data_IF_728646237358
#
_entry.id   IF_728646237358
#
_cell.length_a   1.000
_cell.length_b   1.000
_cell.length_c   1.000
_cell.angle_alpha   90.00
_cell.angle_beta   90.00
_cell.angle_gamma   90.00
#
_symmetry.space_group_name_H-M   'P 1'
#
loop_
_entity.id
_entity.type
_entity.pdbx_description
1 polymer ?
#
# COMPACT_ATOMS: atom_id res chain seq x y z
N UNK A 1 -25.59 -62.59 8.02
CA UNK A 1 -26.20 -61.43 8.08
C UNK A 1 -26.18 -60.85 10.01
N UNK A 2 -25.78 -60.32 10.22
CA UNK A 2 -25.29 -59.88 11.73
C UNK A 2 -26.50 -59.26 12.50
N UNK A 3 -27.10 -59.68 13.90
CA UNK A 3 -28.27 -59.25 14.23
C UNK A 3 -27.99 -57.77 14.98
N UNK A 4 -28.68 -56.37 14.07
CA UNK A 4 -29.01 -55.44 14.45
C UNK A 4 -29.07 -55.13 16.07
N UNK A 5 -28.25 -54.84 16.67
CA UNK A 5 -28.31 -53.98 17.79
C UNK A 5 -29.70 -53.48 18.25
N UNK A 6 -30.27 -53.99 18.71
CA UNK A 6 -31.63 -52.70 19.63
C UNK A 6 -31.39 -51.79 20.20
N UNK A 7 -29.60 -51.91 20.85
CA UNK A 7 -29.79 -50.73 21.73
C UNK A 7 -29.13 -49.26 20.79
N UNK A 8 -28.57 -49.52 19.26
CA UNK A 8 -28.28 -48.72 18.63
C UNK A 8 -29.53 -47.63 17.82
N UNK A 9 -30.82 -48.43 17.18
CA UNK A 9 -31.81 -47.63 17.20
C UNK A 9 -32.12 -46.90 17.80
N UNK A 10 -32.31 -47.16 18.99
CA UNK A 10 -32.99 -45.85 20.63
C UNK A 10 -32.19 -45.09 20.23
N UNK A 11 -30.95 -44.95 20.14
CA UNK A 11 -30.37 -43.62 20.43
C UNK A 11 -29.84 -42.83 19.02
N UNK A 12 -30.05 -43.56 17.82
CA UNK A 12 -30.70 -42.92 16.77
C UNK A 12 -31.55 -41.73 16.64
N UNK A 13 -32.83 -43.03 16.92
CA UNK A 13 -34.27 -41.95 16.96
C UNK A 13 -34.08 -40.66 18.42
N UNK A 14 -33.26 -40.94 19.84
CA UNK A 14 -33.05 -39.97 20.47
C UNK A 14 -32.14 -39.01 19.92
N UNK A 15 -31.25 -38.96 18.46
CA UNK A 15 -30.88 -38.46 18.08
C UNK A 15 -31.38 -37.53 17.38
N UNK A 16 -32.34 -37.78 16.58
CA UNK A 16 -33.07 -37.49 15.37
C UNK A 16 -34.08 -36.68 16.23
N UNK A 17 -34.36 -36.96 17.33
CA UNK A 17 -35.59 -36.24 17.89
C UNK A 17 -34.57 -34.55 18.54
N UNK A 18 -33.43 -34.70 18.92
CA UNK A 18 -33.04 -33.74 20.10
C UNK A 18 -32.52 -32.87 18.68
N UNK A 19 -31.77 -33.00 17.24
CA UNK A 19 -31.86 -32.43 16.08
C UNK A 19 -32.85 -32.05 15.22
N UNK A 20 -34.60 -32.27 15.37
CA UNK A 20 -35.55 -31.89 15.48
C UNK A 20 -36.05 -30.42 16.19
N UNK A 21 -35.86 -30.48 17.58
CA UNK A 21 -36.15 -29.96 18.49
C UNK A 21 -34.93 -28.51 18.64
N UNK A 22 -34.25 -28.89 18.12
CA UNK A 22 -32.92 -27.71 18.05
C UNK A 22 -33.45 -26.77 16.38
N UNK A 23 -33.77 -27.73 15.42
CA UNK A 23 -33.98 -26.96 14.15
C UNK A 23 -35.30 -25.68 14.40
N UNK A 24 -36.13 -26.58 15.50
CA UNK A 24 -37.40 -25.75 16.12
C UNK A 24 -37.13 -24.34 16.56
N UNK A 25 -35.97 -24.42 17.93
CA UNK A 25 -35.05 -23.89 18.71
C UNK A 25 -34.72 -22.47 17.71
N UNK A 26 -34.13 -22.86 16.62
CA UNK A 26 -33.15 -22.15 15.66
C UNK A 26 -34.46 -21.13 15.15
N UNK A 27 -35.57 -21.88 14.54
CA UNK A 27 -36.32 -21.29 13.60
C UNK A 27 -36.94 -19.94 14.68
N UNK A 28 -37.68 -20.19 16.15
CA UNK A 28 -38.00 -19.72 16.89
C UNK A 28 -37.05 -18.38 17.41
N UNK A 29 -35.61 -18.79 17.45
CA UNK A 29 -34.92 -17.50 17.34
C UNK A 29 -34.52 -16.92 16.37
N UNK A 30 -34.84 -17.22 15.31
CA UNK A 30 -34.71 -16.25 14.60
C UNK A 30 -36.18 -15.08 14.07
N UNK A 31 -36.68 -16.40 14.27
CA UNK A 31 -38.40 -14.98 14.40
C UNK A 31 -38.24 -13.92 15.46
N UNK A 32 -37.95 -13.88 16.45
CA UNK A 32 -37.59 -13.37 17.76
C UNK A 32 -36.35 -11.98 16.95
N UNK A 33 -35.42 -12.68 16.58
CA UNK A 33 -34.49 -11.64 16.01
C UNK A 33 -34.78 -10.55 14.92
N UNK A 34 -36.02 -10.97 14.22
CA UNK A 34 -36.44 -10.51 13.14
C UNK A 34 -37.71 -9.48 13.75
N UNK A 35 -38.03 -9.74 14.76
CA UNK A 35 -39.54 -9.25 15.33
C UNK A 35 -38.68 -7.91 16.17
N UNK A 36 -36.93 -8.75 16.98
CA UNK A 36 -36.85 -7.01 17.39
C UNK A 36 -36.21 -6.64 16.83
N UNK A 37 -35.81 -6.76 15.68
CA UNK A 37 -35.01 -5.50 14.47
C UNK A 37 -35.74 -4.69 13.83
N UNK A 38 -37.37 -5.43 13.46
CA UNK A 38 -38.59 -4.32 13.32
C UNK A 38 -39.08 -3.80 14.55
N UNK A 39 -38.73 -3.91 15.37
CA UNK A 39 -39.08 -2.98 16.91
C UNK A 39 -38.09 -1.81 17.04
N UNK A 40 -36.88 -2.20 16.88
CA UNK A 40 -35.31 -1.64 17.07
C UNK A 40 -35.92 -0.52 15.83
N UNK A 41 -36.01 -0.91 14.69
CA UNK A 41 -36.14 0.27 13.81
C UNK A 41 -37.44 1.16 13.61
N UNK A 42 -38.29 0.59 14.48
CA UNK A 42 -39.80 1.78 14.83
C UNK A 42 -39.39 2.93 16.01
N UNK A 43 -38.72 1.95 16.71
CA UNK A 43 -37.99 2.91 17.97
C UNK A 43 -37.01 4.32 17.35
N UNK A 44 -36.02 3.73 16.51
CA UNK A 44 -35.49 4.64 15.80
C UNK A 44 -35.90 4.94 14.69
N UNK A 45 -36.90 4.85 14.16
CA UNK A 45 -37.92 5.77 13.37
C UNK A 45 -38.99 7.16 14.25
N UNK A 46 -39.43 6.51 15.53
CA UNK A 46 -39.71 7.87 16.32
C UNK A 46 -39.18 8.26 17.30
N UNK A 47 -37.68 8.18 17.61
CA UNK A 47 -36.36 8.64 18.19
C UNK A 47 -36.18 10.13 16.96
N UNK A 48 -35.90 9.46 15.79
CA UNK A 48 -35.94 10.58 14.51
C UNK A 48 -37.11 11.32 14.41
N UNK A 49 -38.43 11.31 14.31
CA UNK A 49 -39.30 12.22 14.56
C UNK A 49 -39.42 13.30 15.84
N UNK A 50 -39.17 12.63 16.68
CA UNK A 50 -39.09 13.54 18.21
C UNK A 50 -37.57 14.29 17.72
N UNK A 51 -36.42 14.26 17.58
CA UNK A 51 -35.30 14.86 17.09
C UNK A 51 -35.76 15.80 15.92
N UNK A 52 -36.37 15.49 15.40
CA UNK A 52 -36.72 16.23 13.63
C UNK A 52 -37.59 17.39 14.57
N UNK A 53 -38.79 17.26 15.57
CA UNK A 53 -39.06 18.26 15.74
C UNK A 53 -39.16 19.26 17.31
N UNK A 54 -37.78 18.68 17.99
CA UNK A 54 -37.19 19.46 18.53
C UNK A 54 -35.79 20.56 17.91
N UNK A 55 -35.72 20.31 16.64
CA UNK A 55 -34.74 20.95 16.03
C UNK A 55 -34.77 22.03 15.34
N UNK A 56 -36.40 22.94 15.66
CA UNK A 56 -36.62 24.31 15.09
C UNK A 56 -36.20 25.40 16.51
N UNK A 57 -34.93 25.72 16.27
CA UNK A 57 -34.40 26.46 16.57
C UNK A 57 -33.10 26.52 15.88
N UNK A 58 -32.76 27.53 15.32
CA UNK A 58 -31.72 28.12 14.26
C UNK A 58 -30.69 27.51 13.57
N UNK A 59 -30.93 28.06 12.24
CA UNK A 59 -30.47 27.33 11.23
C UNK A 59 -28.71 27.64 11.21
N UNK A 60 -27.74 26.23 10.90
CA UNK A 60 -26.96 26.46 10.34
C UNK A 60 -27.01 25.56 9.40
N UNK A 61 -26.52 25.49 8.10
CA UNK A 61 -26.69 24.78 6.81
C UNK A 61 -25.67 23.19 7.40
N UNK A 62 -26.32 22.17 7.66
CA UNK A 62 -26.08 20.70 7.70
C UNK A 62 -26.01 20.39 6.40
N UNK A 63 -24.89 19.91 6.19
CA UNK A 63 -24.43 19.02 4.72
C UNK A 63 -25.52 17.83 4.75
N UNK A 64 -26.09 18.03 3.33
CA UNK A 64 -26.58 17.02 2.65
C UNK A 64 -26.39 15.40 2.63
N UNK A 65 -27.10 14.06 2.61
CA UNK A 65 -26.21 13.18 2.60
C UNK A 65 -26.03 13.00 0.72
N UNK A 66 -24.56 12.63 0.67
CA UNK A 66 -24.11 12.44 0.00
C UNK A 66 -25.13 11.52 -1.41
N UNK A 67 -25.36 12.88 -2.22
CA UNK A 67 -25.94 12.65 -3.19
C UNK A 67 -25.91 11.02 -4.52
N UNK A 68 -26.66 10.47 -4.92
CA UNK A 68 -26.51 9.76 -6.06
C UNK A 68 -25.75 9.93 -7.05
N UNK A 69 -25.38 11.17 -7.04
CA UNK A 69 -24.55 11.81 -8.08
C UNK A 69 -23.33 11.28 -8.15
N UNK A 70 -22.83 11.56 -7.29
CA UNK A 70 -20.98 10.72 -7.58
C UNK A 70 -20.80 9.30 -7.93
N UNK A 71 -21.85 8.43 -7.88
CA UNK A 71 -22.10 6.75 -7.78
C UNK A 71 -22.05 7.21 -10.14
N UNK A 72 -23.03 7.98 -10.15
CA UNK A 72 -23.04 7.96 -11.80
C UNK A 72 -22.38 9.17 -12.32
N UNK A 73 -21.37 9.82 -11.97
CA UNK A 73 -20.46 10.64 -12.67
C UNK A 73 -19.29 9.77 -12.98
N UNK A 74 -18.82 8.54 -12.21
CA UNK A 74 -17.75 7.50 -12.28
C UNK A 74 -17.81 6.83 -13.53
N UNK A 75 -19.19 6.66 -13.45
CA UNK A 75 -19.30 5.33 -14.83
C UNK A 75 -19.68 5.57 -16.26
N UNK A 76 -19.97 7.52 -16.19
CA UNK A 76 -19.95 8.36 -17.08
C UNK A 76 -18.74 8.57 -18.38
N UNK A 77 -17.40 8.34 -17.21
CA UNK A 77 -16.30 9.03 -17.55
C UNK A 77 -16.05 10.62 -17.78
N UNK A 78 -16.92 11.03 -17.49
CA UNK A 78 -16.56 12.65 -18.02
C UNK A 78 -15.69 12.99 -16.89
N UNK A 79 -15.77 12.25 -15.93
CA UNK A 79 -15.06 13.29 -14.75
C UNK A 79 -13.78 12.88 -14.12
N UNK A 80 -12.77 13.98 -13.90
CA UNK A 80 -11.30 14.08 -13.90
C UNK A 80 -11.91 13.20 -11.89
N UNK A 81 -10.95 11.93 -12.03
CA UNK A 81 -10.94 11.79 -10.85
C UNK A 81 -9.76 12.46 -9.57
N UNK A 82 -9.87 13.27 -8.67
CA UNK A 82 -9.35 13.75 -7.95
C UNK A 82 -8.94 12.76 -6.66
N UNK A 83 -7.50 11.99 -6.67
CA UNK A 83 -7.49 11.37 -5.08
C UNK A 83 -6.74 12.57 -4.34
N UNK A 84 -6.93 12.07 -3.07
CA UNK A 84 -6.01 12.53 -1.84
C UNK A 84 -5.03 11.54 -1.73
N UNK A 85 -3.85 12.33 -1.38
CA UNK A 85 -2.72 11.30 -0.96
C UNK A 85 -2.81 11.02 0.21
N UNK A 86 -2.86 9.54 0.37
CA UNK A 86 -2.92 8.61 1.75
C UNK A 86 -1.72 9.20 2.33
N UNK A 87 -0.43 9.23 2.11
CA UNK A 87 0.67 8.96 3.21
C UNK A 87 1.65 9.21 1.93
N UNK A 88 2.64 8.81 2.57
CA UNK A 88 4.23 9.44 1.42
C UNK A 88 4.89 7.97 1.97
N UNK A 89 5.80 6.87 0.50
CA UNK A 89 7.37 6.61 1.08
C UNK A 89 7.88 7.61 0.95
N UNK A 90 8.98 7.46 2.04
CA UNK A 90 10.32 7.20 1.86
C UNK A 90 11.17 6.38 1.94
N UNK A 91 12.15 6.50 1.25
CA UNK A 91 13.07 5.11 1.05
C UNK A 91 14.35 5.35 0.89
N UNK A 92 15.29 4.11 1.24
CA UNK A 92 16.74 4.75 1.29
C UNK A 92 17.36 5.55 -0.57
N UNK A 93 16.35 5.52 -1.40
CA UNK A 93 16.61 6.47 -2.91
C UNK A 93 15.99 7.83 -2.39
N UNK A 94 16.75 8.90 -2.34
CA UNK A 94 16.09 10.10 -2.21
C UNK A 94 16.12 10.61 -3.70
N UNK A 95 16.84 10.51 -4.74
CA UNK A 95 16.74 11.11 -5.99
C UNK A 95 16.76 9.64 -7.01
N UNK A 96 16.27 9.83 -7.87
CA UNK A 96 15.37 8.87 -9.46
C UNK A 96 16.74 8.08 -9.78
N UNK A 97 17.84 9.07 -10.02
CA UNK A 97 18.74 8.44 -10.47
C UNK A 97 19.26 7.18 -9.21
N UNK A 98 19.75 5.95 -9.25
CA UNK A 98 20.12 4.71 -9.11
C UNK A 98 19.23 4.34 -8.22
N UNK A 99 17.72 4.77 -8.34
CA UNK A 99 16.53 4.00 -7.74
C UNK A 99 16.88 2.81 -8.51
N UNK A 100 16.15 1.94 -8.09
CA UNK A 100 16.06 0.19 -9.13
C UNK A 100 14.73 0.55 -9.74
N UNK A 101 14.59 0.44 -10.95
CA UNK A 101 13.64 -0.15 -12.02
C UNK A 101 12.70 -1.00 -11.87
N UNK A 102 13.22 -2.09 -10.63
CA UNK A 102 12.47 -3.52 -10.65
C UNK A 102 12.57 -3.72 -8.82
N UNK A 103 11.77 -3.64 -8.12
CA UNK A 103 11.89 -3.81 -6.64
C UNK A 103 12.72 -5.14 -6.21
N UNK A 104 13.09 -6.37 -7.00
CA UNK A 104 13.81 -7.42 -6.86
C UNK A 104 15.15 -6.92 -7.22
N UNK A 105 15.45 -5.83 -7.86
CA UNK A 105 16.91 -5.69 -7.68
C UNK A 105 17.58 -5.30 -6.75
N UNK A 106 16.89 -4.86 -5.46
CA UNK A 106 17.50 -4.28 -4.03
C UNK A 106 17.26 -5.20 -3.32
N UNK A 107 17.57 -6.08 -2.90
CA UNK A 107 16.52 -7.27 -1.76
C UNK A 107 16.45 -6.82 -0.51
N UNK A 108 17.45 -6.14 0.21
CA UNK A 108 17.82 -5.52 1.41
C UNK A 108 17.46 -3.84 1.31
N UNK A 109 16.72 -3.66 0.67
CA UNK A 109 16.26 -1.68 0.62
C UNK A 109 15.07 -2.20 1.61
N UNK A 110 14.75 -0.96 2.60
CA UNK A 110 13.82 -0.73 3.23
C UNK A 110 13.44 0.63 2.95
N UNK A 111 11.64 0.75 2.74
CA UNK A 111 11.07 1.81 2.98
C UNK A 111 9.68 1.84 4.15
N UNK A 112 10.05 3.62 4.34
CA UNK A 112 8.72 3.50 5.17
C UNK A 112 7.78 4.17 4.45
N UNK A 113 7.08 3.45 5.08
CA UNK A 113 5.57 4.16 4.24
C UNK A 113 4.65 4.92 5.70
N UNK A 114 5.09 6.47 5.80
CA UNK A 114 4.03 7.44 6.45
C UNK A 114 2.72 7.75 6.02
N UNK A 115 1.53 6.86 6.79
CA UNK A 115 0.26 7.60 6.23
C UNK A 115 -0.22 8.55 7.34
N UNK A 116 -0.91 9.76 6.42
CA UNK A 116 -0.92 10.84 6.83
C UNK A 116 -2.11 10.54 7.92
N UNK A 117 -1.94 11.27 8.92
CA UNK A 117 -3.22 11.34 10.04
C UNK A 117 -4.28 12.34 9.75
N UNK A 118 -4.10 12.98 8.94
CA UNK A 118 -5.69 13.76 8.30
C UNK A 118 -6.01 13.33 7.71
N UNK A 119 -6.06 12.13 7.47
CA UNK A 119 -6.72 11.23 6.44
C UNK A 119 -8.00 10.63 7.08
N UNK A 120 -7.67 10.25 7.84
CA UNK A 120 -8.46 9.55 8.50
C UNK A 120 -8.50 9.98 9.83
N UNK A 121 -10.00 9.98 10.59
CA UNK A 121 -10.46 10.46 12.13
C UNK A 121 -9.10 9.61 13.21
N UNK A 122 -9.24 8.20 12.94
CA UNK A 122 -8.70 7.11 13.50
C UNK A 122 -7.51 6.68 12.37
N UNK A 123 -6.40 6.79 12.39
CA UNK A 123 -5.60 6.53 11.49
C UNK A 123 -4.91 5.20 11.37
N UNK A 124 -4.97 4.96 13.14
CA UNK A 124 -4.56 3.82 13.68
C UNK A 124 -5.43 2.69 13.28
N UNK A 125 -7.10 3.09 13.15
CA UNK A 125 -7.65 1.41 13.07
C UNK A 125 -7.51 1.45 11.52
N UNK A 126 -7.02 2.04 10.76
CA UNK A 126 -6.92 1.76 9.55
C UNK A 126 -5.35 0.65 8.83
N UNK A 127 -4.71 0.42 10.04
CA UNK A 127 -3.88 -0.82 10.32
C UNK A 127 -4.38 -1.98 10.64
N UNK A 128 -5.16 -1.89 11.67
CA UNK A 128 -5.91 -3.27 12.49
C UNK A 128 -5.64 -4.47 11.75
N UNK A 129 -4.87 -5.34 12.22
CA UNK A 129 -4.50 -7.06 11.47
C UNK A 129 -4.14 -6.76 10.39
N UNK A 130 -3.50 -5.24 9.83
CA UNK A 130 -2.19 -5.57 8.96
C UNK A 130 -0.91 -6.21 8.90
N UNK A 131 -0.67 -6.53 10.17
CA UNK A 131 0.15 -6.95 10.79
C UNK A 131 -0.08 -8.51 10.74
N UNK A 132 -0.86 -9.04 10.29
CA UNK A 132 -1.24 -10.90 10.05
C UNK A 132 -1.18 -11.00 8.34
N UNK A 133 -0.61 -10.48 7.97
CA UNK A 133 0.11 -10.27 6.50
C UNK A 133 1.33 -10.10 6.29
N UNK A 134 1.85 -11.06 5.64
CA UNK A 134 3.62 -10.97 5.04
C UNK A 134 3.60 -10.13 4.08
N UNK A 135 2.90 -9.36 3.10
CA UNK A 135 3.04 -8.69 2.11
C UNK A 135 1.84 -7.69 1.97
N UNK A 136 1.95 -6.40 1.26
CA UNK A 136 1.17 -5.41 1.59
C UNK A 136 1.28 -4.41 -0.36
N UNK A 137 0.25 -4.91 -0.83
CA UNK A 137 -0.26 -3.94 -2.48
C UNK A 137 0.49 -2.78 -1.85
N UNK A 138 0.87 -2.29 -2.48
CA UNK A 138 1.20 -0.30 -2.53
C UNK A 138 1.33 0.32 -3.75
N UNK A 139 0.26 0.65 -4.16
CA UNK A 139 -0.24 1.52 -5.26
C UNK A 139 0.05 2.93 -4.76
N UNK A 140 1.00 4.06 -5.55
CA UNK A 140 1.29 5.03 -5.06
C UNK A 140 1.65 5.80 -6.70
N UNK A 141 1.93 7.33 -6.38
CA UNK A 141 1.33 8.34 -7.38
C UNK A 141 3.33 8.27 -7.93
N UNK A 142 3.45 8.51 -8.99
CA UNK A 142 4.81 9.33 -9.46
C UNK A 142 5.13 10.68 -9.54
N UNK A 143 4.47 11.26 -8.19
CA UNK A 143 4.67 13.04 -8.29
C UNK A 143 5.63 13.61 -8.90
N UNK A 144 6.50 13.26 -9.94
CA UNK A 144 7.73 13.90 -10.35
C UNK A 144 7.43 13.46 -11.88
N UNK A 145 6.38 12.83 -12.73
CA UNK A 145 6.26 12.35 -14.13
C UNK A 145 4.88 13.04 -14.39
N UNK A 146 4.63 14.02 -14.01
CA UNK A 146 3.19 15.20 -14.59
C UNK A 146 3.82 16.25 -15.54
N UNK A 147 3.98 15.16 -16.69
CA UNK A 147 4.10 15.44 -18.23
C UNK A 147 2.47 16.60 -18.61
N UNK A 148 2.55 17.10 -19.44
CA UNK A 148 1.70 17.86 -20.13
C UNK A 148 1.37 17.16 -21.58
N UNK A 149 2.56 16.23 -21.93
CA UNK A 149 1.93 15.25 -23.36
C UNK A 149 2.53 13.75 -22.62
N UNK A 150 1.82 12.68 -23.32
CA UNK A 150 1.91 11.84 -22.96
C UNK A 150 2.19 11.09 -24.47
N UNK A 151 3.33 10.45 -24.37
CA UNK A 151 3.54 9.86 -25.99
C UNK A 151 3.18 8.39 -25.47
N UNK A 152 2.54 7.87 -26.59
CA UNK A 152 2.04 6.57 -26.66
C UNK A 152 2.86 5.17 -26.98
N UNK A 153 4.26 5.61 -27.01
CA UNK A 153 5.27 4.93 -27.20
C UNK A 153 6.42 4.94 -26.36
N UNK A 154 7.00 4.36 -25.84
CA UNK A 154 7.99 4.41 -24.61
C UNK A 154 9.43 3.24 -25.62
N UNK A 155 10.73 3.86 -24.86
CA UNK A 155 12.00 3.01 -25.18
C UNK A 155 12.01 2.30 -23.70
N UNK A 156 11.60 0.68 -23.24
CA UNK A 156 12.28 0.13 -22.30
C UNK A 156 13.82 -0.04 -22.20
N UNK A 157 14.32 0.11 -21.36
CA UNK A 157 15.65 -0.16 -21.26
C UNK A 157 15.80 -1.51 -21.84
N UNK A 158 15.39 -2.70 -21.16
CA UNK A 158 15.90 -4.16 -21.77
C UNK A 158 15.43 -4.65 -23.09
N UNK A 159 14.57 -3.14 -23.96
CA UNK A 159 14.73 -3.84 -25.43
C UNK A 159 15.41 -3.10 -26.31
N UNK A 160 16.85 -2.71 -25.97
CA UNK A 160 17.96 -2.97 -26.89
C UNK A 160 17.71 -1.44 -28.05
N UNK A 161 16.69 -0.73 -27.65
CA UNK A 161 15.75 -0.34 -28.94
C UNK A 161 14.82 0.25 -29.24
N UNK A 162 14.36 -1.03 -29.20
CA UNK A 162 13.02 -0.80 -29.63
C UNK A 162 11.62 -0.01 -29.11
N UNK A 163 10.98 0.52 -29.78
CA UNK A 163 9.75 1.02 -29.26
C UNK A 163 8.69 0.50 -29.33
N UNK A 164 7.71 0.57 -27.68
CA UNK A 164 6.89 -0.22 -27.64
C UNK A 164 5.39 0.46 -27.57
N UNK A 165 4.30 0.01 -27.11
CA UNK A 165 2.99 0.64 -27.00
C UNK A 165 3.56 1.10 -25.00
N UNK A 166 3.20 2.06 -24.33
CA UNK A 166 3.11 2.54 -23.36
C UNK A 166 2.54 1.38 -22.15
N UNK A 167 1.16 0.77 -22.41
CA UNK A 167 0.43 0.06 -21.95
C UNK A 167 1.22 -1.65 -21.80
N UNK A 168 2.24 -1.80 -22.70
CA UNK A 168 2.45 -3.04 -22.76
C UNK A 168 4.19 -3.17 -21.94
N UNK A 169 4.26 -2.06 -20.93
CA UNK A 169 5.62 -1.86 -20.56
C UNK A 169 4.99 -1.71 -18.78
N UNK A 170 6.17 -1.27 -17.77
CA UNK A 170 5.64 -0.88 -16.67
C UNK A 170 6.39 0.39 -16.22
N UNK A 171 6.27 1.09 -17.95
CA UNK A 171 7.24 2.92 -17.99
C UNK A 171 5.97 3.61 -17.30
N UNK A 172 7.20 4.48 -16.03
CA UNK A 172 6.04 5.39 -15.36
C UNK A 172 6.18 6.60 -16.00
N UNK A 173 5.77 6.92 -17.18
CA UNK A 173 5.75 8.11 -17.84
C UNK A 173 4.36 7.51 -19.10
N UNK A 174 3.14 7.84 -18.08
CA UNK A 174 1.73 7.05 -18.63
C UNK A 174 0.52 8.38 -18.07
N UNK A 175 -0.32 8.43 -19.12
CA UNK A 175 -1.50 9.12 -18.34
C UNK A 175 -1.75 9.31 -16.63
N UNK A 176 -2.09 7.99 -16.28
CA UNK A 176 -2.35 8.11 -14.79
C UNK A 176 -0.51 7.33 -14.17
N UNK A 177 0.11 8.06 -13.40
CA UNK A 177 1.45 7.97 -13.34
C UNK A 177 1.57 7.07 -11.98
N UNK A 178 0.76 6.03 -12.01
CA UNK A 178 -0.02 5.40 -10.98
C UNK A 178 1.49 3.98 -11.24
N UNK A 179 1.62 4.07 -9.97
CA UNK A 179 2.48 2.61 -9.73
C UNK A 179 2.02 1.67 -8.78
N UNK A 180 2.54 0.66 -9.11
CA UNK A 180 2.25 -0.76 -7.96
C UNK A 180 3.48 -1.53 -7.71
N UNK A 181 3.42 -2.08 -6.10
CA UNK A 181 4.64 -2.96 -5.58
C UNK A 181 3.78 -3.85 -4.84
N UNK A 182 3.99 -5.34 -4.83
CA UNK A 182 4.15 -5.77 -3.63
C UNK A 182 5.69 -5.60 -3.00
N UNK A 183 5.30 -5.18 -1.39
CA UNK A 183 6.16 -5.41 -0.57
C UNK A 183 6.20 -5.93 0.47
N UNK A 184 7.21 -7.06 1.03
CA UNK A 184 7.27 -7.48 2.24
C UNK A 184 6.94 -6.25 3.56
N UNK A 185 5.96 -7.07 4.29
CA UNK A 185 5.67 -6.11 5.81
C UNK A 185 6.62 -6.23 6.53
N UNK A 186 7.77 -5.53 6.74
CA UNK A 186 8.32 -6.09 8.38
C UNK A 186 8.06 -5.77 9.52
N UNK A 187 7.69 -4.31 9.88
CA UNK A 187 6.72 -3.76 11.21
C UNK A 187 6.09 -3.03 10.72
N UNK A 188 4.88 -2.50 11.30
CA UNK A 188 4.01 -1.40 11.89
C UNK A 188 4.61 -1.23 13.34
N UNK A 189 4.50 0.46 13.14
CA UNK A 189 5.08 1.03 14.08
C UNK A 189 4.46 2.70 14.20
N UNK A 190 4.36 2.83 15.61
CA UNK A 190 3.22 4.07 16.00
C UNK A 190 4.33 5.23 16.17
N UNK A 191 5.29 5.63 15.43
CA UNK A 191 6.12 6.77 15.92
C UNK A 191 7.40 6.79 16.46
N UNK A 192 7.66 8.06 15.79
CA UNK A 192 9.33 8.22 15.65
C UNK A 192 10.47 8.17 14.97
N UNK A 193 10.81 8.16 14.30
CA UNK A 193 12.16 7.58 13.67
C UNK A 193 13.54 7.19 14.13
N UNK A 194 14.13 6.02 14.03
CA UNK A 194 15.84 6.00 14.26
C UNK A 194 16.32 5.66 12.79
N UNK A 195 17.60 5.95 12.94
CA UNK A 195 18.35 5.64 11.66
C UNK A 195 18.20 4.74 10.84
N UNK A 196 17.93 4.98 9.66
CA UNK A 196 16.64 5.17 8.18
C UNK A 196 16.70 3.89 7.71
N UNK A 197 17.34 3.26 7.43
CA UNK A 197 16.94 2.16 6.25
C UNK A 197 17.84 0.81 6.31
N UNK A 198 18.86 0.52 6.69
CA UNK A 198 20.16 -0.20 6.81
C UNK A 198 20.65 -0.15 8.06
N UNK A 199 20.27 -1.61 8.41
CA UNK A 199 20.74 -2.16 10.16
C UNK A 199 22.12 -2.32 10.27
N UNK A 200 23.16 -3.10 9.29
CA UNK A 200 24.15 -3.33 9.75
C UNK A 200 25.25 -3.14 7.96
N UNK A 201 26.42 -2.89 8.18
CA UNK A 201 27.41 -2.47 7.30
C UNK A 201 27.47 -3.74 6.36
N UNK A 202 26.96 -5.49 6.90
CA UNK A 202 26.79 -6.00 5.76
C UNK A 202 25.95 -5.71 4.90
N UNK A 203 24.34 -5.46 5.30
CA UNK A 203 23.26 -4.99 4.79
C UNK A 203 23.52 -4.25 3.65
N UNK A 204 24.36 -2.93 4.18
CA UNK A 204 24.40 -1.67 3.11
C UNK A 204 25.50 -2.30 2.26
N UNK A 205 26.29 -3.72 2.24
CA UNK A 205 27.13 -3.50 1.35
C UNK A 205 26.24 -4.56 0.30
N UNK A 206 25.32 -5.42 1.22
CA UNK A 206 24.80 -5.98 -0.54
C UNK A 206 23.53 -5.23 -1.25
N UNK A 207 23.16 -4.37 -0.31
CA UNK A 207 22.22 -3.30 -1.18
C UNK A 207 22.98 -2.46 -2.47
N UNK A 208 24.69 -2.07 -2.00
CA UNK A 208 25.60 -1.15 -2.80
C UNK A 208 25.86 -2.02 -3.89
N UNK A 209 26.04 -3.61 -3.62
CA UNK A 209 26.10 -4.86 -4.56
C UNK A 209 25.02 -5.45 -5.78
N UNK A 210 23.71 -4.95 -4.44
CA UNK A 210 22.65 -5.50 -5.78
C UNK A 210 21.82 -4.20 -6.49
N UNK A 211 22.58 -2.90 -6.04
CA UNK A 211 22.33 -1.67 -7.23
C UNK A 211 23.49 -1.78 -8.07
N UNK A 212 24.44 -2.16 -7.87
CA UNK A 212 26.10 -2.36 -8.87
C UNK A 212 25.47 -3.42 -9.39
N UNK A 213 25.42 -3.93 -9.04
CA UNK A 213 25.20 -5.84 -10.43
C UNK A 213 24.12 -5.61 -11.50
N UNK A 214 23.03 -4.67 -11.36
CA UNK A 214 22.00 -4.32 -12.01
C UNK A 214 22.29 -3.39 -13.61
N UNK A 215 23.62 -2.73 -13.15
CA UNK A 215 23.81 -1.61 -13.88
C UNK A 215 22.93 -0.14 -14.06
N UNK A 216 22.92 0.66 -12.81
CA UNK A 216 22.09 1.61 -12.71
C UNK A 216 22.23 2.80 -13.59
N UNK A 217 23.16 2.31 -14.52
CA UNK A 217 23.20 3.15 -15.21
C UNK A 217 22.29 3.46 -16.62
N UNK A 218 22.14 4.70 -17.40
CA UNK A 218 20.78 4.78 -18.40
C UNK A 218 21.36 4.07 -19.80
N UNK A 219 20.70 3.26 -21.03
CA UNK A 219 21.35 3.09 -21.87
C UNK A 219 22.38 4.29 -22.61
N UNK A 220 21.65 5.29 -22.52
CA UNK A 220 22.59 6.52 -23.13
C UNK A 220 23.75 6.69 -22.92
N UNK A 221 23.59 6.55 -21.23
CA UNK A 221 25.35 7.03 -20.41
C UNK A 221 26.19 5.69 -20.87
N UNK A 222 25.85 4.27 -20.62
CA UNK A 222 26.62 2.81 -21.01
C UNK A 222 27.07 2.95 -22.75
N UNK A 223 26.42 4.34 -23.63
CA UNK A 223 26.78 3.86 -25.13
C UNK A 223 27.66 5.48 -25.44
N UNK A 224 27.46 6.71 -24.57
CA UNK A 224 27.54 7.91 -25.55
C UNK A 224 28.16 8.61 -24.50
N UNK A 225 28.56 8.10 -23.36
CA UNK A 225 29.07 9.18 -22.53
C UNK A 225 30.18 8.31 -22.44
N UNK A 226 31.63 9.19 -22.63
CA UNK A 226 32.82 8.65 -22.14
C UNK A 226 33.50 8.39 -20.59
N UNK A 227 32.56 9.28 -19.58
CA UNK A 227 32.82 9.20 -18.13
C UNK A 227 32.32 7.65 -17.80
N UNK A 228 33.13 7.07 -17.14
CA UNK A 228 32.43 5.99 -16.59
C UNK A 228 32.52 6.06 -15.16
N UNK A 229 32.67 7.52 -14.24
CA UNK A 229 32.10 7.41 -12.73
C UNK A 229 30.66 7.57 -12.69
N UNK A 230 30.26 6.79 -11.93
CA UNK A 230 28.54 6.74 -11.71
C UNK A 230 28.39 7.22 -10.17
N UNK A 231 27.32 8.23 -9.87
CA UNK A 231 27.24 8.59 -8.48
C UNK A 231 25.87 8.32 -8.10
N UNK A 232 25.58 7.48 -7.40
CA UNK A 232 24.40 7.42 -6.48
C UNK A 232 24.46 7.65 -5.14
N UNK A 233 23.12 7.62 -4.11
CA UNK A 233 23.20 8.19 -3.11
C UNK A 233 22.35 6.63 -2.36
N UNK A 234 22.27 5.83 -1.56
CA UNK A 234 21.59 5.06 -0.62
C UNK A 234 21.62 5.17 0.59
N UNK A 235 20.15 5.60 1.06
CA UNK A 235 20.42 5.72 2.96
C UNK A 235 20.80 7.26 3.10
N UNK A 236 21.69 7.33 4.14
CA UNK A 236 23.06 8.47 4.29
C UNK A 236 24.08 8.09 3.61
N UNK A 237 24.17 7.43 2.68
CA UNK A 237 25.63 7.59 1.98
C UNK A 237 25.70 7.85 0.70
N UNK A 238 26.35 8.72 0.14
CA UNK A 238 26.81 8.89 -1.24
C UNK A 238 27.87 8.40 -1.67
N UNK A 239 27.81 7.39 -2.81
CA UNK A 239 28.69 6.01 -3.23
C UNK A 239 29.10 6.86 -4.51
N UNK A 240 30.11 6.73 -4.95
CA UNK A 240 31.18 6.97 -5.81
C UNK A 240 32.10 5.66 -6.85
N UNK A 241 31.32 5.66 -7.44
CA UNK A 241 31.55 4.07 -8.43
C UNK A 241 32.22 4.04 -9.91
N UNK A 242 32.98 3.71 -10.23
CA UNK A 242 33.82 3.39 -11.86
C UNK A 242 33.23 2.10 -12.22
N UNK A 243 33.03 2.32 -13.32
CA UNK A 243 32.15 1.27 -14.30
C UNK A 243 33.44 0.77 -15.33
N UNK A 244 34.27 -0.01 -15.30
CA UNK A 244 35.70 -1.01 -15.97
C UNK A 244 34.40 -1.56 -17.32
N UNK A 245 35.37 -2.58 -18.06
CA UNK A 245 34.93 -3.33 -18.59
C UNK A 245 34.66 -4.79 -18.06
N UNK A 246 33.38 -4.90 -17.97
CA UNK A 246 32.68 -6.29 -17.07
C UNK A 246 32.68 -6.01 -15.42
N UNK A 247 33.44 -5.10 -15.65
CA UNK A 247 33.48 -4.86 -13.57
C UNK A 247 32.72 -3.44 -13.15
N UNK A 248 32.90 -3.09 -11.59
CA UNK A 248 32.43 -1.97 -10.94
C UNK A 248 32.78 -1.93 -9.84
N UNK A 249 33.77 -0.74 -9.65
CA UNK A 249 34.63 -0.21 -8.86
C UNK A 249 33.82 0.63 -7.53
N UNK A 250 33.75 0.36 -6.45
CA UNK A 250 33.49 1.74 -5.65
C UNK A 250 34.60 2.35 -5.22
N UNK A 251 35.07 3.75 -5.46
CA UNK A 251 35.96 4.52 -5.71
C UNK A 251 35.70 4.67 -3.86
N UNK A 252 34.55 5.68 -3.23
CA UNK A 252 34.20 6.05 -2.64
C UNK A 252 32.90 6.00 -1.85
N UNK A 253 32.55 6.19 -0.72
CA UNK A 253 31.43 6.14 0.52
C UNK A 253 31.67 6.91 1.10
N UNK A 254 30.81 8.23 1.30
CA UNK A 254 31.16 9.26 1.85
C UNK A 254 29.27 9.48 2.68
N UNK A 255 29.55 9.54 4.05
CA UNK A 255 28.40 10.48 4.49
C UNK A 255 27.59 11.71 3.63
N UNK A 256 26.13 11.74 3.38
CA UNK A 256 25.32 12.52 2.96
C UNK A 256 25.89 13.61 3.86
N UNK A 257 26.33 14.97 3.17
CA UNK A 257 26.78 15.94 4.44
C UNK A 257 25.51 16.32 5.00
N UNK A 258 25.36 16.34 6.03
CA UNK A 258 24.35 17.25 7.08
C UNK A 258 24.29 18.70 7.00
N UNK A 259 22.88 19.14 5.93
CA UNK A 259 22.58 20.20 6.28
C UNK A 259 22.22 20.25 7.50
N UNK A 260 22.41 21.34 8.19
CA UNK A 260 22.46 22.18 9.58
C UNK A 260 20.67 21.55 9.76
N UNK A 261 20.29 20.34 10.76
CA UNK A 261 19.18 20.69 11.36
C UNK A 261 19.17 19.54 12.55
N UNK A 262 18.84 20.32 13.85
CA UNK A 262 18.72 19.79 14.90
C UNK A 262 17.72 18.62 14.60
N UNK A 263 18.19 16.93 15.14
CA UNK A 263 17.47 16.85 16.09
C UNK A 263 17.89 14.81 16.56
N UNK A 264 16.88 14.66 17.82
CA UNK A 264 17.23 13.70 18.99
C UNK A 264 17.04 12.55 18.59
N UNK A 265 17.45 11.63 18.62
CA UNK A 265 17.51 9.84 18.31
C UNK A 265 17.09 9.06 19.03
N UNK A 266 15.82 7.90 18.92
CA UNK A 266 15.16 7.13 19.97
C UNK A 266 14.99 5.44 19.18
N UNK A 267 16.15 4.49 19.80
CA UNK A 267 16.20 3.04 19.83
C UNK A 267 14.58 2.43 18.97
N UNK A 268 14.53 1.76 18.15
CA UNK A 268 14.92 0.39 18.60
C UNK A 268 14.08 -0.59 17.55
N UNK A 269 14.59 -1.79 16.79
CA UNK A 269 15.67 -3.20 17.42
C UNK A 269 15.76 -3.95 15.57
#
# INVERSE_FOLDING_TARGET
>A
MSPQCECCGENITKLNQQVSVMRTEIKNLRQMLDSSVRAHRKQLAAVQAVVSKAGSCEEEPRPSPPSSSAHVALEQGETLIQTTPIGFIISCFSVKNGTPRQPNICSPSRAELRIQRSVFNNPEHALLGLDRYSHVWIIFLFHKNGHLSYKAKVKPPRLNGQRVGVYSTRSPHRPNAVGLTLARLDKIEDGRPRFKFLHSSDEAVAAIRGVLSADPRSVYRRTRCRDKLFFFTIDTADITCWFGHGFVEVLQVRPVGKKNELSIHLNTA
#
